data_IF_682292398858
#
_entry.id   IF_682292398858
#
_cell.length_a   1.000
_cell.length_b   1.000
_cell.length_c   1.000
_cell.angle_alpha   90.00
_cell.angle_beta   90.00
_cell.angle_gamma   90.00
#
_symmetry.space_group_name_H-M   'P 1'
#
loop_
_entity.id
_entity.type
_entity.pdbx_description
1 polymer ?
#
# COMPACT_ATOMS: atom_id res chain seq x y z
N UNK A 1 12.24 -9.42 -8.21
CA UNK A 1 11.12 -9.54 -7.01
C UNK A 1 9.45 -10.31 -7.39
N UNK A 2 8.94 -9.60 -7.21
CA UNK A 2 7.13 -10.05 -7.92
C UNK A 2 7.54 -11.32 -8.83
N UNK A 3 8.04 -10.80 -10.04
CA UNK A 3 8.00 -11.46 -11.28
C UNK A 3 9.23 -13.45 -10.84
N UNK A 4 9.80 -13.16 -10.09
CA UNK A 4 10.81 -13.91 -9.32
C UNK A 4 10.06 -14.60 -8.09
N UNK A 5 8.61 -14.48 -7.44
CA UNK A 5 8.07 -14.88 -6.59
C UNK A 5 9.47 -15.52 -5.29
N UNK A 6 9.41 -13.98 -5.32
CA UNK A 6 10.32 -13.90 -3.74
C UNK A 6 10.69 -13.24 -2.67
N UNK A 7 8.90 -13.41 -2.56
CA UNK A 7 7.94 -12.40 -1.22
C UNK A 7 8.65 -12.52 0.16
N UNK A 8 9.19 -13.56 0.57
CA UNK A 8 9.93 -13.93 2.18
C UNK A 8 11.40 -12.84 2.11
N UNK A 9 12.12 -13.12 0.82
CA UNK A 9 13.48 -11.85 1.04
C UNK A 9 13.37 -10.38 1.34
N UNK A 10 12.21 -10.16 0.80
CA UNK A 10 11.66 -8.13 1.52
C UNK A 10 11.17 -8.43 2.28
N UNK A 11 10.29 -9.45 2.88
CA UNK A 11 9.73 -9.21 4.63
C UNK A 11 11.24 -9.10 5.46
N UNK A 12 10.77 -7.91 6.48
CA UNK A 12 11.36 -8.01 7.53
C UNK A 12 10.92 -9.66 8.25
N UNK A 13 12.28 -10.19 8.90
CA UNK A 13 12.68 -11.17 9.35
C UNK A 13 11.52 -11.47 10.90
N UNK A 14 10.92 -10.13 11.29
CA UNK A 14 10.56 -10.56 12.21
C UNK A 14 9.06 -10.22 12.35
N UNK A 15 8.44 -10.03 11.01
CA UNK A 15 7.07 -10.16 10.47
C UNK A 15 6.45 -11.63 10.51
N UNK A 16 6.00 -12.03 11.48
CA UNK A 16 5.24 -13.26 11.67
C UNK A 16 3.77 -13.36 11.10
N UNK A 17 3.59 -14.29 10.16
CA UNK A 17 2.17 -14.52 9.78
C UNK A 17 1.60 -13.35 9.03
N UNK A 18 2.79 -12.86 7.84
CA UNK A 18 2.52 -12.21 6.85
C UNK A 18 1.47 -12.52 5.68
N UNK A 19 0.29 -11.97 5.62
CA UNK A 19 -0.59 -12.54 4.25
C UNK A 19 0.15 -12.07 3.12
N UNK A 20 0.27 -12.90 2.16
CA UNK A 20 0.86 -13.13 1.21
C UNK A 20 0.12 -12.02 -0.09
N UNK A 21 -1.39 -11.96 0.11
CA UNK A 21 -2.35 -11.38 -0.97
C UNK A 21 -1.55 -10.09 -0.47
N UNK A 22 -1.67 -9.21 0.58
CA UNK A 22 -1.84 -8.01 0.94
C UNK A 22 -0.31 -7.61 0.73
N UNK A 23 0.59 -8.65 1.10
CA UNK A 23 2.06 -7.92 0.58
C UNK A 23 2.40 -7.48 -0.70
N UNK A 24 1.62 -8.86 -2.00
CA UNK A 24 1.87 -8.55 -2.91
C UNK A 24 1.29 -7.05 -3.26
N UNK A 25 -0.04 -6.68 -3.00
CA UNK A 25 -0.37 -5.55 -3.54
C UNK A 25 0.42 -4.41 -2.50
N UNK A 26 0.81 -4.13 -1.12
CA UNK A 26 1.77 -3.16 -1.52
C UNK A 26 2.98 -3.14 -1.76
N UNK A 27 3.35 -4.41 -2.18
CA UNK A 27 4.67 -4.31 -3.20
C UNK A 27 4.58 -3.76 -4.22
N UNK A 28 3.63 -3.80 -5.05
CA UNK A 28 3.10 -3.48 -6.70
C UNK A 28 3.04 -1.71 -5.96
N UNK A 29 2.13 -1.43 -4.86
CA UNK A 29 2.12 -0.27 -4.56
C UNK A 29 3.23 0.61 -4.90
N UNK A 30 4.43 -0.18 -3.74
CA UNK A 30 5.59 0.62 -3.74
C UNK A 30 6.56 0.41 -5.32
N UNK A 31 6.07 -0.68 -5.68
CA UNK A 31 6.98 -0.61 -6.76
C UNK A 31 6.52 0.86 -7.66
N UNK A 32 5.72 1.12 -8.01
CA UNK A 32 4.53 1.91 -8.68
C UNK A 32 4.85 3.70 -7.79
N UNK A 33 5.04 3.79 -6.79
CA UNK A 33 5.41 5.36 -5.93
C UNK A 33 6.95 5.35 -6.78
N UNK A 34 7.88 4.24 -6.47
CA UNK A 34 9.22 4.21 -6.93
C UNK A 34 9.50 4.18 -8.19
N UNK A 35 8.49 4.50 -9.23
CA UNK A 35 8.68 4.48 -10.96
C UNK A 35 9.85 5.48 -10.99
N UNK A 36 11.10 4.89 -12.24
CA UNK A 36 11.92 5.73 -12.38
C UNK A 36 10.96 6.87 -13.38
N UNK A 37 9.62 7.00 -13.56
CA UNK A 37 9.14 7.88 -14.51
C UNK A 37 7.96 8.11 -13.59
N UNK A 38 8.16 9.87 -13.60
CA UNK A 38 7.42 10.76 -12.28
C UNK A 38 6.30 10.20 -13.11
N UNK A 39 5.72 10.19 -13.90
CA UNK A 39 4.30 10.03 -14.85
C UNK A 39 3.56 8.82 -14.42
N UNK A 40 4.37 7.90 -14.25
CA UNK A 40 3.97 6.66 -14.03
C UNK A 40 3.48 6.55 -12.47
N UNK A 41 4.36 7.19 -11.46
CA UNK A 41 3.67 7.41 -10.31
C UNK A 41 2.16 8.04 -9.53
N UNK A 42 1.78 6.98 -8.53
CA UNK A 42 0.44 7.71 -8.41
C UNK A 42 0.50 8.46 -7.63
N UNK A 43 -0.81 9.34 -7.60
CA UNK A 43 -0.94 10.72 -6.76
C UNK A 43 -1.49 9.49 -5.44
N UNK A 44 -1.04 10.85 -4.36
CA UNK A 44 -1.06 10.47 -2.97
C UNK A 44 -2.48 9.78 -2.42
N UNK A 45 -3.74 10.34 -3.50
CA UNK A 45 -5.31 9.76 -2.85
C UNK A 45 -5.77 8.86 -3.63
N UNK A 46 -4.62 8.07 -4.86
CA UNK A 46 -4.12 6.59 -5.19
C UNK A 46 -3.95 5.95 -4.15
N UNK A 47 -2.67 6.76 -4.02
CA UNK A 47 -2.00 5.43 -3.03
C UNK A 47 -2.74 5.30 -1.93
N UNK A 48 -3.78 6.28 -1.36
CA UNK A 48 -4.15 6.29 0.00
C UNK A 48 -5.66 5.33 0.03
N UNK A 49 -6.16 5.39 -1.54
CA UNK A 49 -7.19 4.62 -1.59
C UNK A 49 -7.10 3.09 -1.63
N UNK A 50 -5.69 2.65 -2.16
CA UNK A 50 -5.25 1.42 -2.14
C UNK A 50 -4.80 0.93 -1.12
N UNK A 51 -4.41 1.63 0.17
CA UNK A 51 -3.98 1.29 1.51
C UNK A 51 -5.07 0.54 2.39
N UNK A 52 -6.02 1.92 2.12
CA UNK A 52 -7.32 1.71 2.52
C UNK A 52 -8.40 0.23 2.55
N UNK A 53 -8.22 -0.11 0.82
CA UNK A 53 -8.93 -0.99 0.74
C UNK A 53 -8.01 -2.11 1.16
N UNK A 54 -7.07 -2.55 1.02
CA UNK A 54 -6.02 -4.01 1.41
C UNK A 54 -5.55 -3.78 2.86
N UNK A 55 -5.54 -2.84 3.63
CA UNK A 55 -4.89 -2.73 5.10
C UNK A 55 -5.61 -2.39 6.10
N UNK A 56 -6.44 -1.78 5.52
CA UNK A 56 -7.60 -0.97 6.86
C UNK A 56 -8.84 -1.61 6.78
N UNK A 57 -9.40 -2.37 7.90
CA UNK A 57 -10.30 -3.18 8.22
C UNK A 57 -11.53 -1.75 8.38
N UNK A 58 -13.21 -1.80 7.15
CA UNK A 58 -14.01 -1.23 7.11
C UNK A 58 -14.73 -0.83 8.57
N UNK A 59 -14.02 0.27 9.01
CA UNK A 59 -14.69 1.24 10.30
C UNK A 59 -14.18 2.49 9.81
N UNK A 60 -15.19 3.50 9.79
CA UNK A 60 -15.35 4.88 8.90
C UNK A 60 -14.67 5.62 9.06
N UNK A 61 -14.29 6.39 8.57
CA UNK A 61 -13.75 8.07 7.97
C UNK A 61 -14.52 8.92 8.45
N UNK A 62 -15.21 9.26 9.40
CA UNK A 62 -15.83 9.80 10.62
C UNK A 62 -14.70 10.84 11.35
N UNK A 63 -13.53 10.15 11.49
CA UNK A 63 -12.15 11.10 12.13
C UNK A 63 -11.70 11.95 10.98
N UNK A 64 -12.07 11.71 9.46
CA UNK A 64 -11.21 12.28 8.19
C UNK A 64 -11.25 13.86 8.05
N UNK A 65 -12.63 13.52 7.77
CA UNK A 65 -13.86 14.58 7.71
C UNK A 65 -14.04 15.58 8.55
N UNK A 66 -13.58 15.77 9.62
CA UNK A 66 -13.66 16.89 10.52
C UNK A 66 -12.92 18.25 10.92
N UNK A 67 -11.74 18.18 9.69
CA UNK A 67 -10.86 19.08 9.68
C UNK A 67 -10.88 20.28 8.19
N UNK A 68 -11.76 19.75 7.78
CA UNK A 68 -11.91 20.78 6.23
C UNK A 68 -13.19 22.30 6.60
N UNK A 69 -13.50 22.28 7.27
CA UNK A 69 -14.10 24.00 7.39
C UNK A 69 -12.59 25.13 7.84
N UNK A 70 -11.89 26.00 6.89
CA UNK A 70 -11.80 26.98 7.13
C UNK A 70 -10.69 27.45 5.86
#
# INVERSE_FOLDING_TARGET
LLKENRLEDVVDRRCSGVDAETLEVILELAARCTDSNADDRPSMNQVLQLLEQEVMSPCPSEFYESHSDH
#
